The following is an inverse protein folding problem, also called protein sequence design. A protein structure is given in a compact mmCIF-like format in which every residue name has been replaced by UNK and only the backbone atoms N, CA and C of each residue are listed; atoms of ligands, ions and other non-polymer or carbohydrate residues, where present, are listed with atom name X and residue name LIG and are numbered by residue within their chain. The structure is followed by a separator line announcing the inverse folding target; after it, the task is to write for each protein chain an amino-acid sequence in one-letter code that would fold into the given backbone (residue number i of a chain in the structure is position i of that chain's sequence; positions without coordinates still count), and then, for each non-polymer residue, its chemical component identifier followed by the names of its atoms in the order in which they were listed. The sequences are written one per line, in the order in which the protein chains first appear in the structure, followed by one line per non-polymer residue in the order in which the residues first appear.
data_IF_088418999477
#
_entry.id   IF_088418999477
#
_cell.length_a   1.000
_cell.length_b   1.000
_cell.length_c   1.000
_cell.angle_alpha   90.00
_cell.angle_beta   90.00
_cell.angle_gamma   90.00
#
_symmetry.space_group_name_H-M   'P 1'
#
loop_
_entity.id
_entity.type
_entity.pdbx_description
1 polymer ?
#
# COMPACT_ATOMS: atom_id res chain seq x y z
N UNK A 1 -9.65 21.96 -9.92
CA UNK A 1 -9.64 20.47 -9.83
C UNK A 1 -10.98 21.24 -11.14
N UNK A 2 -11.27 20.39 -12.46
CA UNK A 2 -12.11 20.83 -13.33
C UNK A 2 -13.62 20.56 -12.60
N UNK A 3 -14.18 21.37 -13.25
CA UNK A 3 -16.02 21.14 -12.68
C UNK A 3 -16.21 20.53 -14.42
N UNK A 4 -17.27 19.37 -14.30
CA UNK A 4 -17.59 18.99 -15.30
C UNK A 4 -19.58 18.93 -15.41
N UNK A 5 -19.90 19.46 -16.23
CA UNK A 5 -21.66 18.83 -16.03
C UNK A 5 -22.04 17.44 -16.30
N UNK A 6 -23.42 17.21 -16.12
CA UNK A 6 -23.76 15.81 -16.76
C UNK A 6 -23.56 15.27 -18.03
N UNK A 7 -23.81 16.85 -18.73
CA UNK A 7 -23.82 16.69 -20.31
C UNK A 7 -22.66 16.88 -20.57
N UNK A 8 -21.51 17.42 -20.47
CA UNK A 8 -20.07 17.10 -20.47
C UNK A 8 -19.81 15.90 -20.49
N UNK A 9 -20.25 14.77 -19.08
CA UNK A 9 -19.75 13.71 -18.79
C UNK A 9 -20.06 12.89 -19.97
N UNK A 10 -21.61 13.01 -20.03
CA UNK A 10 -21.88 12.16 -20.80
C UNK A 10 -20.49 12.23 -22.55
N UNK A 11 -21.21 13.37 -22.44
CA UNK A 11 -20.58 13.10 -23.58
C UNK A 11 -18.95 12.54 -24.03
N UNK A 12 -18.38 13.21 -23.03
CA UNK A 12 -16.93 12.43 -22.87
C UNK A 12 -17.13 10.62 -22.64
N UNK A 13 -17.89 10.13 -22.00
CA UNK A 13 -18.38 8.78 -22.26
C UNK A 13 -19.09 8.55 -23.07
N UNK A 14 -19.66 9.14 -24.00
CA UNK A 14 -19.67 8.87 -25.49
C UNK A 14 -18.36 8.84 -26.95
N UNK A 15 -17.72 10.11 -26.68
CA UNK A 15 -16.49 9.55 -26.85
C UNK A 15 -15.94 9.02 -26.85
N UNK A 16 -15.38 8.38 -25.44
CA UNK A 16 -14.79 7.49 -25.28
C UNK A 16 -14.78 5.99 -25.90
N UNK A 17 -16.62 6.03 -26.22
CA UNK A 17 -16.77 4.63 -26.33
C UNK A 17 -16.36 4.47 -28.35
N UNK A 18 -16.51 5.28 -28.89
CA UNK A 18 -15.76 5.73 -30.31
C UNK A 18 -14.53 5.08 -30.35
N UNK A 19 -13.72 5.74 -29.06
CA UNK A 19 -12.04 5.82 -28.73
C UNK A 19 -11.81 4.19 -28.60
N UNK A 20 -12.81 3.56 -27.97
CA UNK A 20 -13.02 1.67 -27.58
C UNK A 20 -13.01 0.93 -28.92
N UNK A 21 -14.27 1.57 -29.39
CA UNK A 21 -14.04 0.95 -31.23
C UNK A 21 -14.04 1.05 -32.46
N UNK A 22 -12.83 2.11 -32.15
CA UNK A 22 -12.22 2.95 -33.17
C UNK A 22 -13.20 3.24 -34.46
N UNK A 23 -14.48 3.86 -34.70
CA UNK A 23 -15.74 3.53 -35.18
C UNK A 23 -15.74 4.88 -35.92
N UNK A 24 -14.94 5.56 -35.23
CA UNK A 24 -15.44 6.89 -36.64
C UNK A 24 -14.01 8.00 -36.66
N UNK A 25 -14.16 8.60 -37.31
CA UNK A 25 -12.86 9.86 -37.74
C UNK A 25 -12.45 10.44 -36.72
N UNK A 26 -11.21 10.58 -36.32
CA UNK A 26 -10.62 11.33 -35.25
C UNK A 26 -10.86 10.83 -34.05
N UNK A 27 -11.21 9.25 -33.82
CA UNK A 27 -11.47 8.33 -32.74
C UNK A 27 -10.08 8.44 -31.57
N UNK A 28 -9.03 8.32 -32.31
CA UNK A 28 -7.59 8.80 -31.62
C UNK A 28 -7.66 9.34 -30.31
N UNK A 29 -8.07 10.52 -30.81
CA UNK A 29 -8.59 11.67 -29.61
C UNK A 29 -9.87 11.46 -28.53
N UNK A 30 -10.30 11.04 -28.45
CA UNK A 30 -11.75 10.56 -27.94
C UNK A 30 -11.72 9.63 -26.30
N UNK A 31 -9.92 9.67 -26.07
CA UNK A 31 -10.17 8.72 -24.77
C UNK A 31 -10.39 9.74 -23.73
N UNK A 32 -11.42 9.28 -22.63
CA UNK A 32 -11.61 9.81 -21.85
C UNK A 32 -10.64 10.53 -20.90
N UNK A 33 -10.22 11.77 -20.75
CA UNK A 33 -9.58 12.27 -19.78
C UNK A 33 -10.11 13.03 -19.09
N UNK A 34 -10.30 12.75 -17.92
CA UNK A 34 -11.41 12.91 -16.79
C UNK A 34 -10.21 13.25 -15.34
N UNK A 35 -8.40 13.62 -15.99
CA UNK A 35 -7.84 13.69 -14.74
C UNK A 35 -8.43 15.37 -14.42
N UNK A 36 -7.79 15.09 -12.65
CA UNK A 36 -8.05 16.06 -11.55
C UNK A 36 -9.58 16.74 -12.27
N UNK A 37 -10.78 16.44 -12.43
CA UNK A 37 -11.98 16.77 -12.23
C UNK A 37 -12.68 16.33 -11.37
N UNK A 38 -13.96 17.09 -10.99
CA UNK A 38 -14.87 16.80 -9.74
C UNK A 38 -15.80 16.42 -10.17
N UNK A 39 -15.71 14.78 -9.50
CA UNK A 39 -16.72 14.14 -10.14
C UNK A 39 -17.80 12.92 -8.59
N UNK A 40 -17.50 14.05 -7.75
CA UNK A 40 -18.46 13.45 -6.43
C UNK A 40 -19.40 13.64 -7.16
N UNK A 41 -19.92 12.02 -6.36
CA UNK A 41 -21.04 11.54 -6.18
C UNK A 41 -21.70 11.13 -7.51
N UNK A 42 -20.99 11.10 -8.39
CA UNK A 42 -21.60 11.04 -10.20
C UNK A 42 -22.08 9.63 -10.44
N UNK A 43 -22.92 9.47 -11.13
CA UNK A 43 -23.58 8.25 -11.71
C UNK A 43 -22.72 7.50 -12.56
N UNK A 44 -21.54 6.69 -12.45
CA UNK A 44 -20.91 6.14 -13.27
C UNK A 44 -21.21 4.37 -13.96
N UNK A 45 -22.45 4.17 -13.14
CA UNK A 45 -22.74 3.06 -13.08
C UNK A 45 -22.67 2.00 -14.39
N UNK A 46 -21.99 1.06 -14.50
CA UNK A 46 -21.76 0.11 -15.74
C UNK A 46 -21.15 0.93 -16.99
N UNK A 47 -20.47 2.20 -16.48
CA UNK A 47 -19.76 2.77 -17.45
C UNK A 47 -18.48 2.09 -17.64
N UNK A 48 -18.07 2.33 -19.21
CA UNK A 48 -17.07 1.79 -19.67
C UNK A 48 -15.60 3.07 -19.85
N UNK A 49 -15.29 2.69 -18.96
CA UNK A 49 -14.01 3.39 -18.60
C UNK A 49 -12.80 2.45 -18.90
N UNK A 50 -12.42 1.58 -19.92
CA UNK A 50 -11.14 0.92 -19.66
C UNK A 50 -10.40 1.70 -20.38
N UNK A 51 -9.12 2.09 -20.01
CA UNK A 51 -8.09 2.22 -20.15
C UNK A 51 -7.93 4.38 -19.61
N UNK A 52 -9.34 4.81 -19.52
CA UNK A 52 -9.58 6.25 -18.79
C UNK A 52 -8.80 6.51 -18.26
N UNK A 53 -7.93 7.76 -18.51
CA UNK A 53 -7.49 8.79 -17.24
C UNK A 53 -8.02 9.09 -16.16
N UNK A 54 -7.98 9.25 -15.08
CA UNK A 54 -8.79 9.45 -13.65
C UNK A 54 -7.91 10.17 -12.86
N UNK A 55 -6.52 10.35 -13.00
CA UNK A 55 -6.08 10.51 -12.11
C UNK A 55 -6.00 12.05 -11.82
N UNK A 56 -6.27 11.84 -10.14
CA UNK A 56 -6.07 12.95 -9.01
C UNK A 56 -7.87 13.15 -9.09
N UNK A 57 -8.57 12.78 -9.71
CA UNK A 57 -9.88 12.83 -10.13
C UNK A 57 -10.49 12.72 -8.55
N UNK A 58 -11.72 13.33 -8.24
CA UNK A 58 -12.60 13.37 -7.39
C UNK A 58 -13.77 12.24 -6.99
N UNK A 59 -13.70 10.92 -6.64
CA UNK A 59 -14.75 10.21 -6.79
C UNK A 59 -15.44 9.86 -6.03
N UNK A 60 -15.10 10.52 -5.05
CA UNK A 60 -16.02 10.46 -3.62
C UNK A 60 -17.32 10.52 -3.52
N UNK A 61 -17.84 9.30 -2.78
CA UNK A 61 -19.20 8.67 -3.06
C UNK A 61 -19.44 8.57 -4.72
N UNK A 62 -18.64 8.74 -5.52
CA UNK A 62 -19.20 8.46 -6.67
C UNK A 62 -20.22 6.79 -6.68
N UNK A 63 -20.71 6.42 -7.62
CA UNK A 63 -21.50 5.19 -8.13
C UNK A 63 -20.98 5.03 -8.97
N UNK A 64 -19.89 3.54 -9.03
CA UNK A 64 -18.86 3.15 -10.00
C UNK A 64 -19.36 1.19 -10.21
N UNK A 65 -20.87 1.19 -9.39
CA UNK A 65 -20.94 -0.70 -9.54
C UNK A 65 -20.92 -1.17 -11.01
N UNK A 66 -20.42 -2.28 -11.10
CA UNK A 66 -20.18 -2.76 -12.41
C UNK A 66 -19.38 -1.96 -13.60
N UNK A 67 -18.84 -1.07 -13.37
CA UNK A 67 -17.98 0.06 -14.00
C UNK A 67 -16.86 -1.25 -14.78
N UNK A 68 -16.45 -0.90 -15.90
CA UNK A 68 -15.45 -1.06 -16.47
C UNK A 68 -14.18 -0.15 -16.54
N UNK A 69 -13.52 -0.07 -15.61
CA UNK A 69 -12.29 0.46 -14.86
C UNK A 69 -10.72 -0.35 -15.88
N UNK A 70 -11.12 -1.54 -16.03
CA UNK A 70 -9.97 -2.18 -16.77
C UNK A 70 -8.79 -1.36 -17.36
N UNK A 71 -7.19 -1.70 -16.79
CA UNK A 71 -6.60 -0.36 -16.83
C UNK A 71 -6.49 0.75 -16.90
N UNK A 72 -7.49 1.77 -16.43
CA UNK A 72 -7.55 3.00 -16.06
C UNK A 72 -6.64 3.41 -15.24
N UNK A 73 -6.16 4.51 -15.47
CA UNK A 73 -5.32 5.41 -14.28
C UNK A 73 -6.25 6.40 -13.60
N UNK A 74 -6.18 5.98 -12.27
CA UNK A 74 -7.02 6.13 -11.14
C UNK A 74 -5.72 7.05 -9.80
N UNK A 75 -4.18 6.86 -10.44
CA UNK A 75 -3.40 7.16 -9.29
C UNK A 75 -3.54 8.81 -8.77
N UNK A 76 -3.83 9.00 -7.42
CA UNK A 76 -3.70 9.83 -6.51
C UNK A 76 -5.40 9.80 -6.57
N UNK A 77 -6.26 9.47 -6.65
CA UNK A 77 -7.84 9.52 -7.11
C UNK A 77 -8.34 9.79 -5.85
N UNK A 78 -9.30 10.56 -5.34
CA UNK A 78 -10.38 10.35 -4.09
C UNK A 78 -11.18 9.38 -4.27
N UNK A 79 -11.46 8.76 -3.64
CA UNK A 79 -12.43 7.03 -4.21
C UNK A 79 -13.26 7.15 -2.84
N UNK A 80 -13.37 8.06 -2.02
CA UNK A 80 -13.83 8.08 -0.31
C UNK A 80 -15.30 7.44 -0.22
N UNK A 81 -15.89 6.63 0.32
CA UNK A 81 -16.76 6.07 0.23
C UNK A 81 -17.84 5.85 -1.28
N UNK A 82 -16.89 5.73 -2.39
CA UNK A 82 -17.11 4.95 -3.67
C UNK A 82 -18.06 3.94 -3.34
N UNK A 83 -18.82 3.23 -4.53
CA UNK A 83 -19.56 2.21 -4.64
C UNK A 83 -18.70 1.56 -5.41
N UNK A 84 -18.00 0.85 -5.56
CA UNK A 84 -17.54 -0.01 -6.88
C UNK A 84 -17.31 -1.11 -7.05
N UNK A 85 -18.40 -1.91 -6.06
CA UNK A 85 -18.56 -3.08 -6.17
C UNK A 85 -19.38 -4.25 -7.42
N UNK A 86 -18.46 -5.02 -7.75
CA UNK A 86 -18.81 -5.81 -8.95
C UNK A 86 -17.73 -4.67 -10.29
N UNK A 87 -17.12 -3.73 -9.66
CA UNK A 87 -16.06 -3.40 -11.09
C UNK A 87 -14.99 -3.87 -11.35
N UNK A 88 -14.65 -4.17 -12.79
CA UNK A 88 -13.51 -4.53 -13.16
C UNK A 88 -12.37 -3.44 -12.93
N UNK A 89 -11.30 -3.38 -12.05
CA UNK A 89 -10.35 -2.94 -11.96
C UNK A 89 -8.83 -3.99 -12.13
N UNK A 90 -9.09 -4.65 -12.89
CA UNK A 90 -7.79 -5.73 -13.30
C UNK A 90 -7.19 -4.63 -14.30
N UNK A 91 -5.77 -4.56 -13.84
CA UNK A 91 -4.21 -4.00 -14.17
C UNK A 91 -4.75 -2.50 -14.11
N UNK A 92 -5.63 -1.92 -13.37
CA UNK A 92 -5.64 -0.33 -13.09
C UNK A 92 -4.61 0.24 -12.15
N UNK A 93 -4.21 1.12 -12.26
CA UNK A 93 -3.39 1.96 -11.90
C UNK A 93 -4.07 3.07 -10.64
N UNK A 94 -4.09 2.16 -9.35
CA UNK A 94 -4.75 3.29 -8.25
C UNK A 94 -3.57 3.51 -6.93
N UNK A 95 -2.44 3.83 -7.23
CA UNK A 95 -0.96 4.33 -6.89
C UNK A 95 -1.75 5.89 -6.16
N UNK A 96 -1.61 5.42 -4.63
CA UNK A 96 -1.69 6.48 -3.65
C UNK A 96 -3.03 6.95 -3.82
N UNK A 97 -4.01 6.02 -4.16
CA UNK A 97 -5.32 6.80 -4.25
C UNK A 97 -6.24 6.63 -3.16
N UNK A 98 -7.26 7.22 -2.42
CA UNK A 98 -7.78 7.45 -1.33
C UNK A 98 -9.03 6.40 -1.64
N UNK A 99 -8.90 5.14 -1.00
CA UNK A 99 -10.51 4.50 -0.90
C UNK A 99 -10.90 4.11 0.35
N UNK A 100 -10.84 5.14 1.23
CA UNK A 100 -11.45 5.08 2.83
C UNK A 100 -12.79 4.56 2.72
N UNK A 101 -13.20 3.32 3.50
CA UNK A 101 -14.46 3.23 3.54
C UNK A 101 -15.35 2.52 1.96
N UNK A 102 -14.70 2.78 1.10
CA UNK A 102 -15.12 2.63 -0.44
C UNK A 102 -15.41 0.77 -0.10
N UNK A 103 -16.27 0.51 -0.91
CA UNK A 103 -17.65 -0.51 -1.11
C UNK A 103 -16.51 -1.34 -2.44
N UNK A 104 -16.08 -2.52 -2.33
CA UNK A 104 -15.18 -2.81 -3.59
C UNK A 104 -15.78 -4.85 -3.38
N UNK A 105 -16.82 -5.10 -2.55
CA UNK A 105 -17.25 -5.87 -2.82
C UNK A 105 -17.93 -6.34 -3.95
N UNK A 106 -16.76 -7.74 -4.62
CA UNK A 106 -16.95 -8.44 -5.48
C UNK A 106 -16.11 -7.75 -7.06
N UNK A 107 -15.38 -7.06 -6.81
CA UNK A 107 -14.55 -6.33 -7.41
C UNK A 107 -13.47 -6.81 -7.91
N UNK A 108 -13.26 -6.90 -9.43
CA UNK A 108 -11.88 -7.60 -9.88
C UNK A 108 -10.91 -6.31 -9.95
N UNK A 109 -9.63 -6.88 -8.64
CA UNK A 109 -8.42 -5.95 -8.82
C UNK A 109 -7.76 -7.12 -8.88
N UNK A 110 -7.32 -7.79 -9.77
CA UNK A 110 -6.23 -8.74 -10.53
C UNK A 110 -4.75 -7.54 -10.65
N UNK A 111 -3.98 -7.80 -10.71
CA UNK A 111 -2.96 -7.25 -10.81
C UNK A 111 -2.92 -5.48 -11.20
N UNK A 112 -3.73 -5.32 -10.48
CA UNK A 112 -4.01 -3.56 -10.16
C UNK A 112 -2.58 -3.34 -9.35
N UNK A 113 -2.10 -1.90 -9.14
CA UNK A 113 -1.25 -1.39 -8.10
C UNK A 113 -2.16 -0.43 -7.33
N UNK A 114 -2.05 -1.39 -6.65
CA UNK A 114 -2.93 -0.17 -4.84
C UNK A 114 -1.35 0.32 -4.29
N UNK A 115 -0.08 0.06 -4.51
CA UNK A 115 0.88 0.69 -3.61
C UNK A 115 0.77 2.08 -3.44
N UNK A 116 1.08 2.32 -1.87
CA UNK A 116 0.87 3.40 -0.94
C UNK A 116 -0.82 3.93 -1.20
N UNK A 117 -1.91 3.08 -1.86
CA UNK A 117 -3.31 3.44 -1.69
C UNK A 117 -3.78 3.22 -0.04
N UNK A 118 -4.65 4.22 0.30
CA UNK A 118 -5.30 3.95 1.64
C UNK A 118 -6.43 3.22 1.21
N UNK A 119 -6.89 2.16 1.70
CA UNK A 119 -7.75 0.92 1.69
C UNK A 119 -8.57 0.99 3.54
N UNK A 120 -8.18 1.77 3.73
CA UNK A 120 -8.15 1.89 5.38
C UNK A 120 -10.15 1.81 5.64
N UNK A 121 -10.65 0.67 6.38
CA UNK A 121 -11.98 0.42 6.41
C UNK A 121 -12.69 0.25 5.42
N UNK A 122 -12.33 0.02 4.17
CA UNK A 122 -12.80 -0.66 2.88
C UNK A 122 -13.47 -1.98 3.01
N UNK A 123 -14.39 -2.06 2.28
CA UNK A 123 -15.13 -3.20 2.40
C UNK A 123 -14.86 -4.30 0.98
N UNK A 124 -13.82 -5.22 1.41
CA UNK A 124 -13.40 -6.44 0.29
C UNK A 124 -13.69 -7.66 0.16
N UNK A 125 -14.77 -7.63 1.06
CA UNK A 125 -16.04 -9.48 0.34
C UNK A 125 -16.05 -9.79 -0.97
N UNK A 126 -15.47 -10.67 -0.96
CA UNK A 126 -15.25 -11.49 -2.11
C UNK A 126 -14.26 -10.50 -3.34
N UNK A 127 -13.99 -9.93 -3.18
CA UNK A 127 -13.10 -8.93 -3.86
C UNK A 127 -11.62 -9.76 -4.37
N UNK A 128 -11.59 -9.73 -5.71
CA UNK A 128 -10.20 -10.78 -6.39
C UNK A 128 -9.01 -9.47 -6.43
N UNK A 129 -8.09 -9.74 -5.66
CA UNK A 129 -6.88 -9.27 -5.07
C UNK A 129 -5.67 -9.80 -5.43
N UNK A 130 -5.67 -11.06 -6.92
CA UNK A 130 -4.96 -11.94 -7.25
C UNK A 130 -4.05 -11.27 -7.94
N UNK A 131 -2.32 -10.93 -7.69
CA UNK A 131 -1.31 -10.98 -7.99
C UNK A 131 -1.46 -8.83 -8.17
N UNK A 132 -2.40 -8.47 -7.24
CA UNK A 132 -2.73 -7.12 -7.19
C UNK A 132 -0.57 -6.43 -5.99
N UNK A 133 -0.54 -5.08 -6.31
CA UNK A 133 0.72 -4.68 -5.56
C UNK A 133 -0.02 -4.19 -4.45
N UNK A 134 0.48 -4.39 -3.36
CA UNK A 134 -0.22 -4.26 -2.01
C UNK A 134 0.50 -3.15 -1.33
N UNK A 135 1.52 -3.14 -2.16
CA UNK A 135 3.34 -2.50 -1.15
C UNK A 135 2.80 -1.24 0.11
N UNK A 136 2.75 -0.89 0.75
CA UNK A 136 2.67 0.23 1.66
C UNK A 136 1.49 0.46 1.70
N UNK A 137 0.22 0.17 1.08
CA UNK A 137 -1.17 -0.01 1.30
C UNK A 137 -1.65 -0.22 2.52
N UNK A 138 -2.69 0.79 3.33
CA UNK A 138 -3.24 0.79 4.56
C UNK A 138 -4.74 0.14 4.26
N UNK A 139 -4.48 -1.01 5.32
CA UNK A 139 -5.24 -1.96 5.28
C UNK A 139 -6.05 -2.13 6.34
N UNK A 140 -6.14 -1.03 7.34
CA UNK A 140 -6.37 -1.12 8.88
C UNK A 140 -8.45 -0.51 8.79
N UNK A 141 -8.64 -1.91 9.91
CA UNK A 141 -10.11 -1.95 9.47
C UNK A 141 -11.27 -2.68 8.40
N UNK A 142 -9.87 -3.21 7.25
CA UNK A 142 -10.77 -3.26 5.80
C UNK A 142 -11.40 -4.68 6.17
N UNK A 143 -12.41 -5.24 5.86
CA UNK A 143 -13.00 -6.04 5.73
C UNK A 143 -12.57 -7.05 4.72
N UNK A 144 -12.23 -8.31 5.11
CA UNK A 144 -11.97 -9.47 4.28
C UNK A 144 -10.86 -9.58 3.65
N UNK A 145 -10.02 -8.98 4.14
CA UNK A 145 -8.40 -8.86 3.74
C UNK A 145 -8.10 -10.06 3.27
N UNK A 146 -7.45 -10.39 2.23
CA UNK A 146 -6.74 -11.45 1.75
C UNK A 146 -5.93 -11.75 2.27
N UNK A 147 -5.30 -13.46 2.78
CA UNK A 147 -4.50 -13.54 2.55
C UNK A 147 -3.20 -13.03 2.06
N UNK A 148 -2.22 -12.52 2.80
CA UNK A 148 -1.04 -11.93 2.52
C UNK A 148 0.26 -12.11 3.68
N UNK A 149 1.10 -13.58 2.63
CA UNK A 149 2.28 -13.73 3.61
C UNK A 149 2.88 -12.79 4.27
N UNK A 150 3.68 -13.21 5.15
CA UNK A 150 4.88 -12.49 5.91
C UNK A 150 6.33 -12.09 5.19
N UNK A 151 6.34 -10.94 5.68
CA UNK A 151 8.10 -10.60 4.84
C UNK A 151 9.10 -11.00 5.27
N UNK A 152 8.35 -12.15 7.00
CA UNK A 152 9.17 -12.72 7.63
C UNK A 152 9.36 -13.93 7.85
N UNK A 153 9.84 -14.97 7.94
CA UNK A 153 9.89 -16.36 8.67
C UNK A 153 8.82 -16.69 9.50
N UNK A 154 7.43 -17.13 9.08
CA UNK A 154 6.48 -17.19 10.04
C UNK A 154 6.74 -18.24 11.50
N UNK A 155 7.60 -19.14 11.72
CA UNK A 155 8.11 -19.63 12.68
C UNK A 155 9.71 -20.11 12.63
N UNK A 156 10.30 -20.50 13.61
CA UNK A 156 11.85 -20.46 13.55
C UNK A 156 12.40 -19.21 13.72
N UNK A 157 14.02 -19.55 14.81
CA UNK A 157 14.93 -18.58 14.73
C UNK A 157 15.08 -17.78 13.19
N UNK A 158 15.26 -17.01 13.17
CA UNK A 158 15.81 -16.05 11.97
C UNK A 158 16.64 -14.80 12.40
N UNK A 159 17.40 -14.56 11.43
CA UNK A 159 18.42 -13.04 11.87
C UNK A 159 17.64 -11.95 10.68
N UNK A 160 17.45 -11.13 11.50
CA UNK A 160 17.25 -9.51 10.53
C UNK A 160 18.16 -8.52 10.87
N UNK A 161 17.65 -7.12 10.03
CA UNK A 161 18.13 -6.29 10.10
C UNK A 161 18.29 -5.19 10.18
N UNK A 162 18.51 -4.18 11.35
CA UNK A 162 17.95 -2.70 11.45
C UNK A 162 18.79 -1.68 11.81
N UNK A 163 18.19 -0.32 10.77
CA UNK A 163 19.22 0.65 10.88
C UNK A 163 19.22 1.32 12.10
N UNK A 164 19.83 1.74 12.86
CA UNK A 164 20.14 2.64 14.36
C UNK A 164 21.51 3.66 14.26
N UNK A 165 21.41 4.62 15.25
CA UNK A 165 22.13 5.34 15.52
C UNK A 165 23.30 5.80 16.48
N UNK A 166 24.00 6.04 16.59
CA UNK A 166 25.25 6.67 17.53
C UNK A 166 26.09 8.03 17.14
N UNK A 167 25.82 9.20 17.66
CA UNK A 167 26.19 10.42 17.51
C UNK A 167 26.00 11.18 16.03
N UNK A 168 24.39 10.47 15.29
CA UNK A 168 23.82 11.23 14.27
C UNK A 168 24.70 9.97 12.98
N UNK A 169 25.49 9.42 13.68
CA UNK A 169 25.70 8.45 12.23
C UNK A 169 24.74 7.06 12.60
N UNK A 170 24.62 6.30 11.19
CA UNK A 170 24.12 5.81 11.32
C UNK A 170 24.83 3.93 11.06
N UNK A 171 24.23 3.24 11.33
CA UNK A 171 24.89 1.77 12.00
C UNK A 171 23.98 0.72 11.27
N UNK A 172 23.96 -0.49 10.86
CA UNK A 172 23.24 -1.56 11.08
C UNK A 172 23.15 -2.41 12.33
N UNK A 173 22.33 -3.36 12.93
CA UNK A 173 22.28 -4.23 13.95
C UNK A 173 21.98 -5.55 13.31
N UNK A 174 22.51 -6.26 13.57
CA UNK A 174 22.33 -7.78 13.34
C UNK A 174 21.10 -8.23 14.46
N UNK A 175 20.61 -8.34 14.10
CA UNK A 175 19.51 -8.95 15.38
C UNK A 175 19.04 -10.83 14.93
N UNK A 176 19.15 -11.53 15.99
CA UNK A 176 18.48 -12.67 15.87
C UNK A 176 17.38 -12.18 16.41
N UNK A 177 16.01 -12.93 15.73
CA UNK A 177 14.89 -13.12 15.66
C UNK A 177 14.43 -13.96 16.71
N UNK A 178 14.12 -14.57 18.12
CA UNK A 178 14.00 -15.56 18.49
C UNK A 178 12.89 -16.36 18.02
N UNK A 179 12.84 -17.67 18.30
CA UNK A 179 11.72 -18.48 17.79
C UNK A 179 10.37 -17.79 18.40
N UNK A 180 10.12 -18.05 19.69
CA UNK A 180 9.33 -17.41 20.88
C UNK A 180 9.18 -15.56 20.53
N UNK A 181 9.27 -15.35 19.32
CA UNK A 181 9.38 -13.75 19.18
C UNK A 181 8.14 -13.54 18.70
N UNK A 182 6.90 -12.98 19.08
CA UNK A 182 5.81 -12.22 17.98
C UNK A 182 6.05 -11.34 16.88
N UNK A 183 6.09 -11.88 15.94
CA UNK A 183 6.52 -10.96 15.00
C UNK A 183 5.23 -10.71 13.56
N UNK A 184 5.83 -10.12 12.55
CA UNK A 184 4.63 -9.38 11.90
C UNK A 184 5.23 -8.48 10.72
N UNK A 185 5.10 -8.71 9.74
CA UNK A 185 5.21 -7.71 9.19
C UNK A 185 3.48 -6.90 8.02
N UNK A 186 3.48 -6.40 7.77
CA UNK A 186 2.34 -5.42 7.22
C UNK A 186 2.23 -5.98 5.39
N UNK A 187 1.72 -5.20 4.26
CA UNK A 187 1.70 -5.20 2.90
C UNK A 187 3.39 -4.92 2.37
N UNK A 188 4.09 -4.01 3.37
CA UNK A 188 5.34 -3.85 2.86
C UNK A 188 6.81 -4.87 3.06
N UNK A 189 8.13 -4.98 3.19
CA UNK A 189 8.96 -5.58 3.29
C UNK A 189 9.46 -5.38 4.76
N UNK A 190 8.92 -3.99 5.61
CA UNK A 190 9.77 -4.01 6.86
C UNK A 190 8.68 -4.83 8.10
N UNK A 191 9.56 -5.41 8.65
CA UNK A 191 9.08 -6.06 9.72
C UNK A 191 9.16 -5.99 10.86
N UNK A 192 8.42 -6.28 12.07
CA UNK A 192 8.41 -6.06 13.65
C UNK A 192 8.27 -7.26 14.34
N UNK A 193 8.58 -6.82 15.48
CA UNK A 193 9.07 -8.41 16.94
C UNK A 193 8.81 -7.40 17.72
N UNK A 194 8.29 -8.49 19.00
CA UNK A 194 8.28 -7.79 20.30
C UNK A 194 9.81 -8.27 21.20
N UNK A 195 10.63 -8.78 20.46
CA UNK A 195 12.11 -8.74 21.17
C UNK A 195 12.83 -9.40 20.14
N UNK A 196 14.36 -9.09 20.02
CA UNK A 196 15.27 -9.71 19.72
C UNK A 196 16.87 -9.47 20.64
N UNK A 197 17.59 -10.71 20.09
CA UNK A 197 19.25 -10.78 20.46
C UNK A 197 19.80 -9.84 19.27
N UNK A 198 20.53 -8.65 20.41
CA UNK A 198 22.00 -7.74 19.15
C UNK A 198 22.64 -9.01 19.10
N UNK A 199 23.58 -9.40 18.06
CA UNK A 199 24.54 -9.92 18.16
C UNK A 199 25.75 -9.26 17.60
N UNK A 200 25.47 -8.28 16.71
CA UNK A 200 26.51 -7.68 16.30
C UNK A 200 25.70 -6.09 15.55
N UNK A 201 27.28 -5.38 15.59
CA UNK A 201 26.72 -3.84 15.13
C UNK A 201 28.01 -3.49 14.31
N UNK A 202 27.44 -3.27 12.86
CA UNK A 202 28.11 -2.93 11.65
C UNK A 202 28.11 -1.61 11.19
N UNK A 203 28.92 -1.15 10.62
CA UNK A 203 29.07 -0.05 9.88
C UNK A 203 28.30 -0.43 8.27
N UNK A 204 28.27 0.64 8.11
CA UNK A 204 27.51 0.13 6.72
C UNK A 204 27.80 -0.08 5.17
N UNK A 205 29.07 -0.20 4.98
CA UNK A 205 30.07 -1.52 4.39
C UNK A 205 30.00 -2.46 4.55
N UNK A 206 29.28 -2.53 6.08
CA UNK A 206 29.42 -4.29 6.43
C UNK A 206 31.09 -4.57 7.67
N UNK A 207 31.57 -4.06 7.55
CA UNK A 207 32.44 -3.76 8.52
C UNK A 207 32.01 -3.80 9.99
N UNK A 208 32.66 -4.35 11.19
CA UNK A 208 32.06 -4.21 12.67
C UNK A 208 32.51 -2.80 12.90
N UNK A 209 31.52 -2.43 13.78
CA UNK A 209 31.07 -1.33 13.74
C UNK A 209 32.31 -1.01 15.55
N UNK A 210 33.17 0.19 15.67
CA UNK A 210 33.72 0.03 17.36
C UNK A 210 32.71 1.15 17.90
N UNK A 211 31.88 0.51 18.45
CA UNK A 211 30.72 1.03 19.48
C UNK A 211 29.99 0.51 20.27
N UNK A 212 30.03 0.96 21.95
CA UNK A 212 29.24 0.29 22.56
C UNK A 212 27.90 -0.48 22.07
N UNK A 213 27.08 0.85 21.94
CA UNK A 213 25.89 0.43 21.92
C UNK A 213 25.44 1.81 21.02
N UNK A 214 23.99 1.39 20.18
CA UNK A 214 23.37 2.02 19.06
C UNK A 214 21.87 2.68 19.47
N UNK A 215 21.11 3.14 19.35
CA UNK A 215 20.41 3.70 19.70
C UNK A 215 18.79 3.86 18.83
N UNK A 216 17.82 3.68 18.64
CA UNK A 216 16.69 4.05 17.53
C UNK A 216 16.43 5.18 17.09
N UNK A 217 16.20 5.30 15.91
CA UNK A 217 16.11 6.63 15.59
C UNK A 217 15.12 7.31 15.95
N UNK A 218 13.92 6.77 16.61
CA UNK A 218 12.81 7.43 16.90
C UNK A 218 12.91 7.62 18.54
N UNK A 219 13.67 6.88 19.19
CA UNK A 219 13.62 6.81 20.52
C UNK A 219 15.37 6.76 21.43
N UNK A 220 15.57 7.84 21.79
CA UNK A 220 17.27 7.82 22.01
C UNK A 220 17.08 6.89 23.06
N UNK A 221 16.26 6.46 23.87
CA UNK A 221 16.38 6.06 25.56
C UNK A 221 16.07 4.11 24.99
N UNK A 222 15.85 4.06 23.81
CA UNK A 222 15.55 2.51 23.44
C UNK A 222 17.51 2.54 22.65
N UNK A 223 18.20 1.43 23.27
CA UNK A 223 19.66 0.86 22.85
C UNK A 223 19.54 -0.62 22.72
N UNK A 224 20.24 -0.45 21.90
CA UNK A 224 20.83 -1.91 20.49
C UNK A 224 22.33 -2.34 21.10
N UNK A 225 22.91 -3.24 22.74
CA UNK A 225 23.88 -3.31 22.88
C UNK A 225 24.02 -4.65 22.60
N UNK A 226 25.59 -4.81 22.16
CA UNK A 226 26.10 -6.46 21.26
C UNK A 226 26.00 -7.26 22.38
N UNK A 227 24.92 -8.30 22.71
CA UNK A 227 24.79 -9.47 23.40
C UNK A 227 23.62 -9.66 24.43
N UNK A 228 22.69 -8.69 24.13
CA UNK A 228 21.59 -8.22 25.12
C UNK A 228 20.51 -8.33 24.08
N UNK A 229 19.49 -8.96 25.00
CA UNK A 229 17.95 -9.42 24.01
C UNK A 229 17.28 -7.65 24.44
N UNK A 230 16.89 -7.43 23.63
CA UNK A 230 15.86 -5.85 23.41
C UNK A 230 14.42 -6.41 23.21
N UNK A 231 13.32 -5.94 23.97
CA UNK A 231 11.92 -5.92 23.83
C UNK A 231 11.41 -5.00 23.99
N UNK A 232 10.19 -5.36 23.74
CA UNK A 232 8.63 -3.96 23.87
C UNK A 232 7.66 -4.60 24.49
N UNK A 233 7.41 -3.72 25.96
CA UNK A 233 6.43 -4.83 26.17
C UNK A 233 5.07 -4.59 25.84
N UNK A 234 4.45 -3.21 25.20
CA UNK A 234 3.29 -3.00 24.15
C UNK A 234 3.37 -3.10 22.79
N UNK A 235 3.56 -4.52 22.16
CA UNK A 235 4.26 -5.13 21.12
C UNK A 235 2.19 -5.00 20.68
N UNK A 236 2.17 -4.33 18.78
CA UNK A 236 0.86 -4.37 18.74
C UNK A 236 0.83 -5.18 17.80
N UNK A 237 -0.24 -6.40 17.97
CA UNK A 237 -0.57 -7.25 17.01
C UNK A 237 -0.84 -6.81 15.77
N UNK A 238 -1.63 -5.97 15.42
CA UNK A 238 -2.18 -5.48 14.77
C UNK A 238 -1.50 -4.97 13.18
N UNK A 239 -1.63 -6.25 12.22
CA UNK A 239 -0.17 -6.05 11.46
C UNK A 239 -0.43 -5.06 9.91
N UNK A 240 -1.36 -4.45 10.09
CA UNK A 240 -2.11 -3.34 9.08
C UNK A 240 -1.70 -2.08 9.82
N UNK A 241 -1.55 -1.95 10.65
CA UNK A 241 -0.70 -1.13 11.69
C UNK A 241 0.75 -0.73 11.43
N UNK A 242 1.33 -0.50 10.52
CA UNK A 242 2.94 -0.84 10.25
C UNK A 242 3.64 0.08 11.03
N UNK A 243 3.47 1.38 11.41
CA UNK A 243 3.91 2.43 12.29
C UNK A 243 4.86 2.29 13.61
N UNK A 244 3.69 1.12 14.44
CA UNK A 244 2.85 0.44 15.28
C UNK A 244 4.45 0.44 16.32
N UNK A 245 3.84 0.27 17.45
CA UNK A 245 5.17 -0.49 18.86
C UNK A 245 5.54 -1.60 18.28
N UNK A 246 7.31 -2.05 18.19
CA UNK A 246 7.72 -3.15 17.90
C UNK A 246 9.39 -2.92 17.42
N UNK A 247 9.95 -3.76 17.41
CA UNK A 247 11.66 -3.23 16.88
C UNK A 247 11.43 -3.99 15.69
N UNK A 248 11.35 -2.60 14.55
CA UNK A 248 11.16 -2.69 13.35
C UNK A 248 12.75 -3.35 12.88
N UNK A 249 12.71 -4.16 11.73
CA UNK A 249 13.72 -4.85 10.51
C UNK A 249 13.31 -5.00 9.57
N UNK A 250 14.30 -5.52 8.75
CA UNK A 250 14.38 -5.93 7.23
C UNK A 250 15.28 -7.66 7.42
N UNK A 251 14.71 -8.14 6.50
CA UNK A 251 15.09 -9.59 6.07
C UNK A 251 16.25 -9.27 5.60
N UNK A 252 16.58 -8.17 4.19
CA UNK A 252 17.43 -8.11 3.98
C UNK A 252 18.63 -6.98 4.31
N UNK A 253 19.78 -7.24 4.28
CA UNK A 253 20.78 -6.27 4.90
C UNK A 253 20.51 -4.91 4.40
N UNK A 254 20.59 -4.87 2.79
CA UNK A 254 20.60 -3.66 1.47
C UNK A 254 19.50 -3.24 2.00
N UNK A 255 18.10 -3.96 2.16
CA UNK A 255 16.84 -3.10 2.65
C UNK A 255 16.87 -1.54 3.61
N UNK A 256 17.61 -2.50 4.83
CA UNK A 256 18.17 -1.60 5.85
C UNK A 256 19.14 -0.73 5.88
N UNK A 257 19.98 -0.96 4.72
CA UNK A 257 20.52 0.26 4.59
C UNK A 257 20.15 1.01 3.80
N UNK A 258 19.08 1.10 2.83
CA UNK A 258 18.22 2.00 1.92
C UNK A 258 17.66 3.03 2.37
N UNK A 259 16.68 2.20 3.94
CA UNK A 259 15.88 2.71 4.24
C UNK A 259 16.32 3.98 5.63
#
# INVERSE_FOLDING_TARGET
MKIITKEELKKVLENHLHWLREDCDGWENMRADLSNTDLRSANLRSANLRSADLRSANLSSADLRSANLRSANLSSADLRSADLSSADLRSADLRSADLRSADLRYANLSYANLSSADLSSADLRYADLSSADLRSADLRSAKNVPFIPYSCPDFGMFIGFKKAYFSCKPYIVVLEIPEDAKRLSSTGRKCRCDKAKVLEIQNLDGSKADVEFVCSQYDSSFQYKVGEIVSVDDFCEDRWNECSQGIHFFINRQEAVDY
#
